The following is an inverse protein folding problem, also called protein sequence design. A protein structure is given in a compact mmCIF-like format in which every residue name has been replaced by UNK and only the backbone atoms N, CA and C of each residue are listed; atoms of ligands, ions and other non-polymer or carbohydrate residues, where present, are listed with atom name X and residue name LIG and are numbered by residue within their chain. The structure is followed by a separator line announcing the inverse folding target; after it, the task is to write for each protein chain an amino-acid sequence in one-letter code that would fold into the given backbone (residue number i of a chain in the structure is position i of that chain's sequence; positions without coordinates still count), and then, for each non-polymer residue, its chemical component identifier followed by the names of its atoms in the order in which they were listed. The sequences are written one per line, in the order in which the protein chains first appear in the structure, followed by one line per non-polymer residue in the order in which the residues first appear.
data_IF_990681588642
#
_entry.id   IF_990681588642
#
_cell.length_a   1.000
_cell.length_b   1.000
_cell.length_c   1.000
_cell.angle_alpha   90.00
_cell.angle_beta   90.00
_cell.angle_gamma   90.00
#
_symmetry.space_group_name_H-M   'P 1'
#
loop_
_entity.id
_entity.type
_entity.pdbx_description
1 polymer ?
#
# COMPACT_ATOMS: atom_id res chain seq x y z
N UNK A 1 -11.31 27.12 3.41
CA UNK A 1 -11.78 26.02 3.61
C UNK A 1 -13.26 25.40 2.90
N UNK A 2 -12.27 24.99 1.70
CA UNK A 2 -13.64 24.40 0.92
C UNK A 2 -13.30 22.51 0.92
N UNK A 3 -14.36 22.28 1.34
CA UNK A 3 -14.71 20.87 1.20
C UNK A 3 -15.05 20.10 0.07
N UNK A 4 -14.29 19.64 -0.67
CA UNK A 4 -14.11 18.84 -2.27
C UNK A 4 -14.93 17.23 -1.50
N UNK A 5 -16.12 17.11 -1.69
CA UNK A 5 -16.57 15.73 -1.75
C UNK A 5 -16.16 15.50 -2.98
N UNK A 6 -15.55 13.50 -2.54
CA UNK A 6 -15.35 12.52 -3.04
C UNK A 6 -16.63 12.34 -4.20
N UNK A 7 -16.85 12.79 -5.36
CA UNK A 7 -17.50 11.93 -6.09
C UNK A 7 -16.91 10.71 -6.68
N UNK A 8 -17.57 9.67 -6.26
CA UNK A 8 -17.34 8.35 -6.67
C UNK A 8 -17.81 7.84 -7.85
N UNK A 9 -17.41 7.65 -9.14
CA UNK A 9 -18.30 7.16 -10.27
C UNK A 9 -18.46 5.93 -9.61
N UNK A 10 -20.37 5.52 -9.65
CA UNK A 10 -20.48 4.50 -9.79
C UNK A 10 -19.96 3.28 -10.93
N UNK A 11 -18.99 2.18 -10.98
CA UNK A 11 -18.39 1.47 -11.61
C UNK A 11 -19.33 -0.07 -11.51
N UNK A 12 -20.60 -0.28 -11.90
CA UNK A 12 -21.67 -1.67 -12.09
C UNK A 12 -20.46 -2.30 -13.22
N UNK A 13 -19.99 -3.38 -12.08
CA UNK A 13 -19.72 -4.97 -12.64
C UNK A 13 -20.43 -5.85 -12.61
N UNK A 14 -21.41 -6.51 -13.39
CA UNK A 14 -22.29 -7.29 -13.38
C UNK A 14 -23.26 -7.31 -12.28
N UNK A 15 -24.04 -6.51 -12.75
CA UNK A 15 -25.26 -6.77 -11.49
C UNK A 15 -25.01 -6.34 -9.93
N UNK A 16 -24.02 -6.32 -9.54
CA UNK A 16 -23.31 -6.26 -7.93
C UNK A 16 -24.26 -4.70 -8.13
N UNK A 17 -25.20 -4.12 -6.85
CA UNK A 17 -25.51 -2.86 -7.03
C UNK A 17 -24.62 -3.01 -5.64
N UNK A 18 -23.58 -1.69 -5.25
CA UNK A 18 -22.86 -1.32 -4.17
C UNK A 18 -23.72 -0.71 -3.62
N UNK A 19 -23.62 -0.74 -2.46
CA UNK A 19 -23.95 0.10 -1.66
C UNK A 19 -23.47 1.39 -1.57
N UNK A 20 -24.11 2.23 -1.13
CA UNK A 20 -23.34 3.60 -1.87
C UNK A 20 -21.70 4.16 -0.99
N UNK A 21 -21.10 3.51 -0.17
CA UNK A 21 -19.62 3.64 0.13
C UNK A 21 -18.91 2.39 -0.02
N UNK A 22 -18.11 1.82 -0.94
CA UNK A 22 -17.65 0.79 -0.80
C UNK A 22 -16.44 0.47 -0.16
N UNK A 23 -15.90 1.78 0.81
CA UNK A 23 -14.77 1.63 1.26
C UNK A 23 -15.26 1.15 2.59
N UNK A 24 -16.35 1.30 3.31
CA UNK A 24 -16.89 0.60 4.51
C UNK A 24 -16.77 -0.74 4.74
N UNK A 25 -16.49 -1.81 3.58
CA UNK A 25 -16.63 -3.31 3.80
C UNK A 25 -15.10 -3.89 3.31
N UNK A 26 -14.04 -2.74 3.36
CA UNK A 26 -12.79 -2.94 3.26
C UNK A 26 -12.12 -3.64 4.77
N UNK A 27 -11.81 -4.60 5.22
CA UNK A 27 -11.44 -5.38 6.36
C UNK A 27 -10.03 -5.92 6.45
N UNK A 28 -9.46 -5.51 5.37
CA UNK A 28 -7.94 -5.43 5.02
C UNK A 28 -7.44 -4.93 3.93
N UNK A 29 -6.12 -4.90 3.94
CA UNK A 29 -5.49 -4.14 2.49
C UNK A 29 -4.12 -5.20 2.66
N UNK A 30 -3.62 -5.87 1.69
CA UNK A 30 -2.40 -6.39 1.43
C UNK A 30 -1.53 -5.72 0.39
N UNK A 31 -0.60 -4.92 1.11
CA UNK A 31 0.76 -4.24 0.28
C UNK A 31 2.00 -5.47 -0.27
N UNK A 32 2.15 -5.55 -1.72
CA UNK A 32 3.53 -6.39 -1.91
C UNK A 32 4.84 -5.89 -2.90
N UNK A 33 5.81 -5.46 -2.54
CA UNK A 33 6.62 -4.79 -3.09
C UNK A 33 6.62 -3.26 -3.18
N UNK A 34 5.63 -2.44 -2.27
CA UNK A 34 5.11 -1.25 -2.48
C UNK A 34 6.13 -0.04 -2.05
N UNK A 35 5.79 0.66 -3.04
CA UNK A 35 6.34 2.78 -2.66
C UNK A 35 5.28 3.19 -2.18
N UNK A 36 5.67 3.53 -0.84
CA UNK A 36 5.16 4.29 0.36
C UNK A 36 5.58 5.86 0.56
N UNK A 37 7.25 5.72 0.15
CA UNK A 37 7.92 7.26 0.03
C UNK A 37 8.41 7.28 -1.00
N UNK A 38 7.69 8.29 -1.51
CA UNK A 38 8.51 9.05 -3.11
C UNK A 38 10.02 9.35 -2.51
N UNK A 39 9.59 10.84 -1.58
CA UNK A 39 11.08 11.44 -1.61
C UNK A 39 12.18 10.59 -1.07
N UNK A 40 11.59 9.72 -0.49
CA UNK A 40 13.00 8.16 -0.31
C UNK A 40 13.21 7.46 -1.10
N UNK A 41 12.23 6.80 -1.77
CA UNK A 41 12.67 5.93 -3.28
C UNK A 41 13.84 6.96 -4.38
N UNK A 42 13.67 8.00 -4.23
CA UNK A 42 14.64 9.31 -5.13
C UNK A 42 15.78 9.27 -4.80
N UNK A 43 15.82 9.25 -3.10
CA UNK A 43 17.05 9.50 -2.23
C UNK A 43 17.85 7.95 -2.58
N UNK A 44 17.01 6.89 -2.19
CA UNK A 44 17.41 5.94 -2.26
C UNK A 44 18.10 5.21 -3.90
N UNK A 45 17.16 5.61 -4.76
CA UNK A 45 17.13 5.57 -6.20
C UNK A 45 17.28 6.73 -7.27
N UNK A 46 18.02 7.19 -7.49
CA UNK A 46 17.89 8.81 -7.93
C UNK A 46 17.45 8.91 -9.73
N UNK A 47 17.86 7.82 -10.40
CA UNK A 47 17.36 7.73 -11.11
C UNK A 47 15.98 7.46 -11.78
N UNK A 48 15.27 6.88 -10.50
CA UNK A 48 13.72 6.96 -10.58
C UNK A 48 13.08 8.16 -10.88
N UNK A 49 13.50 9.33 -10.44
CA UNK A 49 12.88 10.99 -10.94
C UNK A 49 12.60 10.88 -11.96
N UNK A 50 13.34 10.56 -13.18
CA UNK A 50 13.08 10.80 -14.66
C UNK A 50 12.57 9.89 -14.99
N UNK A 51 12.35 8.70 -15.02
CA UNK A 51 11.84 8.02 -15.95
C UNK A 51 10.57 7.51 -14.99
N UNK A 52 9.83 7.19 -13.87
CA UNK A 52 8.95 6.77 -12.78
C UNK A 52 8.80 8.13 -12.22
N UNK A 53 8.77 8.77 -11.63
CA UNK A 53 8.41 9.76 -10.48
C UNK A 53 7.96 10.59 -10.80
N UNK A 54 8.45 11.23 -12.08
CA UNK A 54 7.61 12.92 -12.65
C UNK A 54 6.72 12.45 -13.60
N UNK A 55 6.45 11.01 -14.08
CA UNK A 55 5.56 10.56 -14.76
C UNK A 55 4.50 10.39 -13.96
N UNK A 56 5.19 9.20 -12.95
CA UNK A 56 3.70 8.68 -11.82
C UNK A 56 2.87 9.56 -11.36
N UNK A 57 3.77 10.86 -10.22
CA UNK A 57 3.43 11.39 -9.57
C UNK A 57 3.24 13.12 -10.38
N UNK A 58 4.54 13.49 -9.87
CA UNK A 58 4.83 15.07 -10.67
C UNK A 58 6.32 15.50 -10.36
N UNK A 59 6.78 15.95 -11.60
CA UNK A 59 7.94 17.28 -11.62
C UNK A 59 8.52 17.91 -10.53
N UNK A 60 7.04 18.72 -9.58
CA UNK A 60 7.32 19.52 -8.76
C UNK A 60 7.33 18.71 -6.96
N UNK A 61 8.89 18.32 -7.20
CA UNK A 61 9.42 17.75 -5.91
C UNK A 61 8.74 18.08 -4.33
N UNK A 62 8.00 19.42 -4.18
CA UNK A 62 7.17 19.67 -3.01
C UNK A 62 5.77 18.84 -2.62
N UNK A 63 5.32 18.34 -3.91
CA UNK A 63 4.10 17.52 -3.95
C UNK A 63 4.51 16.03 -3.84
N UNK A 64 6.02 15.36 -3.64
CA UNK A 64 6.04 14.33 -3.77
C UNK A 64 5.41 13.70 -2.18
N UNK A 65 5.26 14.30 -1.55
CA UNK A 65 4.73 13.63 0.24
C UNK A 65 3.34 13.73 0.07
N UNK A 66 2.53 14.13 -1.37
CA UNK A 66 1.07 14.02 -1.14
C UNK A 66 0.68 12.90 -1.95
N UNK A 67 1.56 12.44 -2.44
CA UNK A 67 1.71 10.84 -3.46
C UNK A 67 2.35 10.14 -2.83
N UNK A 68 2.92 10.32 -1.13
CA UNK A 68 3.72 8.84 -0.31
C UNK A 68 2.67 8.39 0.46
N UNK A 69 1.91 7.37 0.50
CA UNK A 69 1.37 6.54 1.49
C UNK A 69 1.64 7.49 2.97
N UNK A 70 2.92 7.05 3.23
CA UNK A 70 4.16 7.52 4.29
C UNK A 70 3.88 8.91 4.86
N UNK A 71 3.07 9.74 4.42
CA UNK A 71 2.59 10.95 4.32
C UNK A 71 1.50 11.08 4.85
N UNK A 72 -0.02 10.40 4.63
CA UNK A 72 -1.43 10.07 4.50
C UNK A 72 -1.61 9.80 6.08
N UNK A 73 -2.71 10.43 6.93
CA UNK A 73 -2.77 9.61 7.92
C UNK A 73 -4.46 9.05 7.31
N UNK A 74 -4.84 7.51 7.76
CA UNK A 74 -6.12 7.10 7.73
C UNK A 74 -7.37 7.74 8.11
N UNK A 75 -7.92 8.09 7.25
CA UNK A 75 -9.09 8.86 7.43
C UNK A 75 -10.58 7.58 8.02
N UNK A 76 -11.56 7.27 8.88
CA UNK A 76 -11.85 7.02 9.47
C UNK A 76 -11.23 5.31 10.12
N UNK A 77 -10.72 5.32 11.30
CA UNK A 77 -10.37 4.39 11.76
C UNK A 77 -10.82 3.11 12.61
N UNK A 78 -11.93 2.46 11.25
CA UNK A 78 -12.73 1.29 11.47
C UNK A 78 -11.71 -0.26 11.61
N UNK A 79 -11.75 -0.74 12.33
CA UNK A 79 -11.03 -1.63 12.39
C UNK A 79 -10.17 -2.59 11.01
N UNK A 80 -9.08 -2.28 10.84
CA UNK A 80 -8.75 -2.48 9.69
C UNK A 80 -7.38 -3.52 9.79
N UNK A 81 -7.06 -4.57 9.18
CA UNK A 81 -6.05 -5.34 8.83
C UNK A 81 -5.00 -4.73 7.83
N UNK A 82 -3.35 -5.05 7.84
CA UNK A 82 -2.83 -4.50 6.70
C UNK A 82 -1.64 -5.80 7.06
N UNK A 83 -1.43 -6.27 5.81
CA UNK A 83 -0.14 -7.03 5.61
C UNK A 83 0.59 -6.42 4.48
N UNK A 84 1.87 -6.34 4.92
CA UNK A 84 2.74 -5.66 4.07
C UNK A 84 3.69 -7.29 3.51
N UNK A 85 4.07 -7.51 2.55
CA UNK A 85 5.46 -8.12 2.10
C UNK A 85 6.28 -7.57 1.55
N UNK A 86 7.34 -7.57 1.55
CA UNK A 86 8.46 -7.36 0.66
C UNK A 86 9.79 -7.87 0.53
N UNK A 87 10.20 -8.15 -0.67
CA UNK A 87 10.98 -9.58 -0.67
C UNK A 87 12.67 -8.97 -0.07
N UNK A 88 13.38 -9.72 0.62
CA UNK A 88 14.86 -9.05 1.00
C UNK A 88 15.39 -9.44 -0.27
N UNK A 89 15.39 -9.76 -0.94
CA UNK A 89 15.79 -9.68 -2.68
C UNK A 89 15.40 -9.38 -3.98
N UNK A 90 14.86 -8.16 -3.21
CA UNK A 90 14.04 -7.12 -4.52
C UNK A 90 15.26 -6.36 -4.49
N UNK A 91 15.41 -5.95 -6.32
CA UNK A 91 16.31 -5.14 -6.79
C UNK A 91 15.97 -4.07 -7.14
N UNK A 92 14.56 -3.88 -7.20
CA UNK A 92 14.19 -2.66 -7.47
C UNK A 92 14.00 -1.65 -6.38
N UNK A 93 13.37 -2.34 -5.55
CA UNK A 93 12.83 -1.14 -4.19
C UNK A 93 13.18 -1.98 -2.73
N UNK A 94 13.60 -1.12 -2.31
CA UNK A 94 14.48 -1.87 -0.77
C UNK A 94 13.33 -1.78 0.59
N UNK A 95 13.47 -2.62 1.16
CA UNK A 95 12.41 -2.80 2.21
C UNK A 95 12.31 -2.27 3.11
N UNK A 96 13.16 -0.79 3.37
CA UNK A 96 12.83 -0.14 4.24
C UNK A 96 11.58 0.89 3.89
N UNK A 97 11.29 1.30 2.82
CA UNK A 97 9.73 1.18 1.91
C UNK A 97 8.42 0.94 3.07
N UNK A 98 8.90 -0.68 3.15
CA UNK A 98 7.63 -1.54 3.52
C UNK A 98 7.68 -1.06 5.06
N UNK A 99 9.09 -1.39 5.95
CA UNK A 99 9.23 -1.34 7.58
C UNK A 99 9.04 0.00 7.77
N UNK A 100 9.28 1.23 7.14
CA UNK A 100 9.21 2.83 7.59
C UNK A 100 7.41 3.21 7.71
N UNK A 101 6.64 2.07 6.69
CA UNK A 101 5.66 2.64 6.47
C UNK A 101 4.57 1.51 7.94
N UNK A 102 4.96 0.34 7.71
CA UNK A 102 4.56 -0.34 8.95
C UNK A 102 4.68 0.53 10.09
N UNK A 103 5.82 0.95 10.76
CA UNK A 103 5.96 1.59 11.65
C UNK A 103 4.95 3.06 12.03
N UNK A 104 4.68 3.35 10.94
CA UNK A 104 4.03 4.60 10.86
C UNK A 104 2.70 4.21 11.16
N UNK A 105 1.76 3.08 10.90
CA UNK A 105 0.64 2.26 10.49
C UNK A 105 0.62 1.83 11.85
N UNK A 106 1.55 1.16 12.43
CA UNK A 106 1.49 1.29 14.15
C UNK A 106 0.88 2.17 15.33
N UNK A 107 1.07 3.15 14.66
CA UNK A 107 0.50 4.05 15.55
C UNK A 107 -0.34 4.40 15.29
N UNK A 108 -1.15 3.57 15.13
CA UNK A 108 -2.77 4.09 14.98
C UNK A 108 -3.63 2.58 15.72
N UNK A 109 -3.75 2.72 16.81
CA UNK A 109 -4.29 1.69 17.16
C UNK A 109 -5.52 0.98 16.95
N UNK A 110 -6.21 0.89 15.82
CA UNK A 110 -7.46 0.69 15.36
C UNK A 110 -7.01 -0.21 13.99
N UNK A 111 -5.33 0.01 13.86
CA UNK A 111 -4.70 -1.45 12.38
C UNK A 111 -3.72 -2.53 13.10
N UNK A 112 -4.36 -3.34 12.93
CA UNK A 112 -3.66 -4.56 12.73
C UNK A 112 -2.58 -4.92 11.57
N UNK A 113 -1.01 -4.52 11.93
CA UNK A 113 -0.08 -4.10 10.94
C UNK A 113 0.54 -5.67 10.98
N UNK A 114 0.58 -6.33 10.03
CA UNK A 114 1.40 -7.24 10.07
C UNK A 114 2.36 -6.71 8.68
N UNK A 115 4.00 -7.89 8.89
CA UNK A 115 5.12 -7.08 8.01
C UNK A 115 5.95 -8.60 7.72
N UNK A 116 5.95 -9.30 6.56
CA UNK A 116 6.27 -9.97 6.44
C UNK A 116 7.36 -10.09 5.00
N UNK A 117 9.13 -10.28 5.72
CA UNK A 117 9.96 -9.95 5.01
C UNK A 117 11.11 -11.58 4.98
N UNK A 118 10.05 -12.68 5.21
CA UNK A 118 10.69 -13.85 4.85
C UNK A 118 11.01 -14.37 3.23
N UNK A 119 9.63 -13.71 2.69
CA UNK A 119 9.50 -14.51 1.06
C UNK A 119 10.49 -13.83 0.71
N UNK A 120 11.75 -14.89 0.00
CA UNK A 120 12.60 -14.42 -1.22
C UNK A 120 12.40 -14.50 -2.43
N UNK A 121 13.05 -13.75 -3.31
CA UNK A 121 12.33 -13.38 -4.71
C UNK A 121 12.54 -12.15 -5.15
N UNK A 122 13.01 -12.35 -6.31
CA UNK A 122 13.01 -10.36 -7.18
C UNK A 122 11.80 -9.56 -7.16
N UNK A 123 11.69 -8.82 -7.40
CA UNK A 123 10.22 -7.83 -7.17
C UNK A 123 8.85 -8.84 -7.88
N UNK A 124 9.73 -8.97 -9.01
CA UNK A 124 8.04 -9.39 -10.70
C UNK A 124 8.20 -11.10 -10.42
N UNK A 125 9.33 -11.97 -9.68
CA UNK A 125 9.08 -12.97 -9.51
C UNK A 125 8.68 -13.68 -8.30
N UNK A 126 8.99 -12.86 -7.02
CA UNK A 126 8.20 -13.27 -5.47
C UNK A 126 6.22 -13.20 -5.95
N UNK A 127 6.05 -12.38 -6.79
CA UNK A 127 4.61 -12.29 -6.98
C UNK A 127 3.83 -13.48 -7.40
N UNK A 128 4.94 -14.66 -8.01
CA UNK A 128 4.77 -16.03 -8.57
C UNK A 128 4.95 -17.40 -7.73
N UNK A 129 5.62 -16.96 -6.33
CA UNK A 129 5.69 -17.88 -5.48
C UNK A 129 3.68 -18.27 -4.86
N UNK A 130 4.07 -19.21 -4.34
CA UNK A 130 3.18 -19.89 -3.45
C UNK A 130 3.22 -19.39 -2.22
N UNK A 131 4.17 -19.14 -2.18
CA UNK A 131 4.50 -18.78 -0.60
C UNK A 131 3.39 -17.34 -0.52
N UNK A 132 3.30 -16.18 -1.35
CA UNK A 132 2.46 -15.10 -1.66
C UNK A 132 1.60 -15.46 -1.18
N UNK A 133 1.10 -16.08 -2.19
CA UNK A 133 -0.44 -16.48 -2.02
C UNK A 133 -1.08 -17.53 -0.96
N UNK A 134 -0.09 -17.98 0.16
CA UNK A 134 -0.01 -19.02 1.15
C UNK A 134 -0.38 -17.94 2.23
N UNK A 135 0.16 -16.78 2.36
CA UNK A 135 0.25 -15.46 3.40
C UNK A 135 -0.66 -14.93 3.09
N UNK A 136 -1.14 -14.11 1.91
CA UNK A 136 -2.35 -13.54 1.45
C UNK A 136 -4.10 -14.49 1.76
N UNK A 137 -3.65 -15.72 1.39
CA UNK A 137 -4.91 -16.84 2.20
C UNK A 137 -4.76 -16.71 3.89
N UNK A 138 -3.57 -16.75 4.10
CA UNK A 138 -3.57 -16.75 5.72
C UNK A 138 -4.56 -15.39 6.49
N UNK A 139 -3.76 -14.56 6.06
CA UNK A 139 -4.24 -13.11 6.03
C UNK A 139 -5.50 -12.92 6.33
N UNK A 140 -6.53 -13.34 5.06
CA UNK A 140 -7.78 -12.91 4.59
C UNK A 140 -8.37 -14.14 5.87
N UNK A 141 -8.30 -15.15 5.54
CA UNK A 141 -8.87 -16.10 6.91
C UNK A 141 -8.87 -15.57 8.34
N UNK A 142 -7.79 -15.03 8.95
CA UNK A 142 -7.73 -13.86 10.02
C UNK A 142 -8.39 -13.06 10.10
N UNK A 143 -8.94 -12.42 9.01
CA UNK A 143 -9.93 -11.04 9.21
C UNK A 143 -11.40 -11.52 9.25
N UNK A 144 -11.46 -12.98 9.09
CA UNK A 144 -13.13 -13.74 8.98
C UNK A 144 -13.15 -14.12 10.54
N UNK A 145 -13.68 -13.16 11.34
CA UNK A 145 -14.42 -13.66 12.11
C UNK A 145 -15.84 -13.68 12.21
#
# INVERSE_FOLDING_TARGET
MLFLEPKFLSLAIDGITYDENPITNIIGVIGIEGIYDIPKLVEDYPNYQDWFVEAACTEDKEKWKCYSPQYQAPSNLQPLGFLLIHSPDDELINEKQAISFKEKLEKFESLDVRLDTDISGKHDEMLSTEEVARKMISFCNSLQR
#
